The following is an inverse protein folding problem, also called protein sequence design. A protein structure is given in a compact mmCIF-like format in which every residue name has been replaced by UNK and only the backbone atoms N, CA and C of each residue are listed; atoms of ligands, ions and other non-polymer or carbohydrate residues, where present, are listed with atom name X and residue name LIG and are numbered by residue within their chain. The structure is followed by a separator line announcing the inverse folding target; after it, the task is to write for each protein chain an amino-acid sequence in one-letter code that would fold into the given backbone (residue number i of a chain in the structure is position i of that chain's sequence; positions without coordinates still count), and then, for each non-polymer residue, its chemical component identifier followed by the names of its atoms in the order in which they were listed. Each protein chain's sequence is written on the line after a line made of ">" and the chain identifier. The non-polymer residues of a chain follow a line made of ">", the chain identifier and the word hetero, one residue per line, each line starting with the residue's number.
data_IF_084571639834
#
_entry.id   IF_084571639834
#
_cell.length_a   1.000
_cell.length_b   1.000
_cell.length_c   1.000
_cell.angle_alpha   90.00
_cell.angle_beta   90.00
_cell.angle_gamma   90.00
#
_symmetry.space_group_name_H-M   'P 1'
#
loop_
_entity.id
_entity.type
_entity.pdbx_description
1 polymer ?
#
# COMPACT_ATOMS: atom_id res chain seq x y z
N UNK A 1 8.89 -9.61 49.99
CA UNK A 1 9.32 -8.17 49.16
C UNK A 1 9.91 -8.17 48.26
N UNK A 2 11.18 -8.63 48.15
CA UNK A 2 12.16 -8.69 47.82
C UNK A 2 11.83 -9.37 45.86
N UNK A 3 10.89 -10.49 46.19
CA UNK A 3 10.54 -11.14 45.01
C UNK A 3 9.82 -10.24 44.35
N UNK A 4 8.65 -9.60 45.11
CA UNK A 4 7.69 -8.56 44.29
C UNK A 4 8.22 -7.25 43.56
N UNK A 5 9.66 -7.19 44.18
CA UNK A 5 10.30 -6.15 43.50
C UNK A 5 10.97 -6.26 42.23
N UNK A 6 11.67 -7.94 42.02
CA UNK A 6 11.66 -7.94 40.74
C UNK A 6 11.07 -8.18 40.09
N UNK A 7 9.36 -8.67 39.84
CA UNK A 7 8.52 -9.19 39.28
C UNK A 7 8.41 -7.32 38.74
N UNK A 8 8.19 -6.95 39.36
CA UNK A 8 7.63 -5.01 39.12
C UNK A 8 9.06 -4.42 38.51
N UNK A 9 9.83 -4.51 38.63
CA UNK A 9 11.38 -4.26 37.67
C UNK A 9 10.85 -5.35 36.27
N UNK A 10 10.89 -6.20 36.16
CA UNK A 10 10.88 -7.31 34.92
C UNK A 10 9.73 -6.40 33.96
N UNK A 11 8.62 -6.66 34.65
CA UNK A 11 7.04 -6.14 33.81
C UNK A 11 7.43 -4.57 33.24
N UNK A 12 8.13 -3.93 34.56
CA UNK A 12 8.48 -2.52 33.64
C UNK A 12 9.51 -2.75 32.29
N UNK A 13 10.49 -3.79 32.36
CA UNK A 13 11.29 -3.40 31.07
C UNK A 13 10.59 -4.35 30.12
N UNK A 14 9.98 -5.64 29.90
CA UNK A 14 9.08 -5.90 29.05
C UNK A 14 8.08 -4.43 28.59
N UNK A 15 7.01 -3.33 29.10
CA UNK A 15 6.34 -2.66 28.57
C UNK A 15 7.87 -1.66 27.93
N UNK A 16 8.98 -0.99 28.19
CA UNK A 16 9.38 -0.48 27.44
C UNK A 16 10.28 -1.25 26.00
N UNK A 17 9.96 -2.49 26.38
CA UNK A 17 10.81 -3.53 24.72
C UNK A 17 9.27 -3.37 23.98
N UNK A 18 8.00 -3.65 24.39
CA UNK A 18 6.45 -3.66 23.64
C UNK A 18 6.66 -1.80 23.16
N UNK A 19 6.73 -0.79 23.84
CA UNK A 19 6.51 -0.04 23.43
C UNK A 19 7.76 0.63 22.21
N UNK A 20 8.53 0.42 22.79
CA UNK A 20 9.51 0.36 21.37
C UNK A 20 9.51 -0.02 20.48
N UNK A 21 8.91 -1.35 20.36
CA UNK A 21 8.36 -2.02 18.88
C UNK A 21 7.48 -0.99 18.04
N UNK A 22 5.87 -1.43 19.42
CA UNK A 22 4.68 -0.44 19.12
C UNK A 22 5.44 0.85 18.30
N UNK A 23 6.82 2.02 19.02
CA UNK A 23 6.46 3.08 17.93
C UNK A 23 7.11 2.56 16.78
N UNK A 24 8.22 1.81 16.67
CA UNK A 24 8.52 1.10 15.17
C UNK A 24 7.68 0.99 14.08
N UNK A 25 6.68 -0.12 14.47
CA UNK A 25 5.47 -0.30 14.20
C UNK A 25 4.40 0.84 13.32
N UNK A 26 4.34 2.07 14.30
CA UNK A 26 4.14 2.81 14.05
C UNK A 26 4.41 4.29 12.90
N UNK A 27 5.87 4.07 12.73
CA UNK A 27 6.94 4.91 11.84
C UNK A 27 6.47 3.38 10.77
N UNK A 28 6.51 2.68 10.30
CA UNK A 28 6.50 1.69 9.64
C UNK A 28 4.92 1.78 9.07
N UNK A 29 3.50 1.72 9.43
CA UNK A 29 2.71 2.47 9.23
C UNK A 29 2.46 3.72 8.51
N UNK A 30 3.21 4.58 8.90
CA UNK A 30 3.23 6.15 8.31
C UNK A 30 3.81 5.99 7.00
N UNK A 31 5.22 5.49 7.10
CA UNK A 31 6.06 4.99 5.68
C UNK A 31 5.02 4.43 4.83
N UNK A 32 4.17 3.94 4.91
CA UNK A 32 3.56 2.64 4.14
C UNK A 32 2.22 3.04 3.78
N UNK A 33 1.68 4.16 4.41
CA UNK A 33 0.75 5.30 3.82
C UNK A 33 0.81 5.90 2.90
N UNK A 34 2.22 6.38 3.22
CA UNK A 34 3.10 7.37 2.33
C UNK A 34 3.20 7.07 1.17
N UNK A 35 3.75 5.63 0.78
CA UNK A 35 3.69 4.68 -0.47
C UNK A 35 2.26 4.68 -1.08
N UNK A 36 1.52 4.23 -0.40
CA UNK A 36 -0.06 3.75 -1.09
C UNK A 36 -0.23 5.12 -1.69
N UNK A 37 -0.05 6.28 -1.07
CA UNK A 37 -0.54 7.76 -1.35
C UNK A 37 0.02 7.78 -2.51
N UNK A 38 1.11 7.70 -3.14
CA UNK A 38 2.40 7.90 -4.03
C UNK A 38 1.72 7.11 -5.57
N UNK A 39 1.40 5.92 -4.80
CA UNK A 39 1.20 4.80 -5.61
C UNK A 39 -0.19 5.29 -6.41
N UNK A 40 -1.02 5.53 -5.41
CA UNK A 40 -2.46 6.36 -6.11
C UNK A 40 -2.25 7.03 -6.69
N UNK A 41 -1.70 8.42 -6.53
CA UNK A 41 -1.50 9.61 -7.55
C UNK A 41 -0.86 8.89 -8.87
N UNK A 42 0.17 8.11 -8.90
CA UNK A 42 0.77 7.43 -10.07
C UNK A 42 -0.47 6.72 -10.91
N UNK A 43 -1.20 5.73 -10.48
CA UNK A 43 -2.33 5.47 -11.22
C UNK A 43 -3.56 6.01 -11.21
N UNK A 44 -4.06 7.11 -10.59
CA UNK A 44 -4.76 8.34 -11.64
C UNK A 44 -4.07 9.20 -12.20
N UNK A 45 -2.53 9.66 -12.55
CA UNK A 45 -1.99 10.29 -13.70
C UNK A 45 -2.10 9.30 -15.07
N UNK A 46 -1.83 7.64 -14.91
CA UNK A 46 -1.98 7.06 -15.68
C UNK A 46 -3.44 6.71 -15.82
N UNK A 47 -4.11 6.41 -15.21
CA UNK A 47 -5.72 6.47 -15.91
C UNK A 47 -6.25 7.35 -16.45
N UNK A 48 -6.11 8.22 -15.81
CA UNK A 48 -6.50 9.87 -16.63
C UNK A 48 -5.95 9.99 -17.87
N UNK A 49 -4.80 9.71 -18.14
CA UNK A 49 -3.60 9.17 -19.62
C UNK A 49 -4.51 8.43 -20.81
N UNK A 50 -5.34 7.26 -19.94
CA UNK A 50 -5.71 5.98 -20.38
C UNK A 50 -6.73 6.53 -21.09
N UNK A 51 -7.87 7.29 -20.50
CA UNK A 51 -9.20 8.12 -21.15
C UNK A 51 -8.64 8.71 -22.44
N UNK A 52 -7.66 9.37 -21.97
CA UNK A 52 -7.06 10.90 -23.51
C UNK A 52 -6.85 9.62 -24.80
N UNK A 53 -5.99 8.53 -24.52
CA UNK A 53 -5.56 7.67 -25.58
C UNK A 53 -6.87 6.59 -25.71
N UNK A 54 -7.64 6.34 -25.72
CA UNK A 54 -8.86 5.72 -25.67
C UNK A 54 -9.72 6.61 -27.07
N UNK A 55 -9.64 7.46 -26.56
CA UNK A 55 -10.26 8.72 -27.71
C UNK A 55 -9.52 8.98 -29.15
N UNK A 56 -8.37 9.34 -28.95
CA UNK A 56 -7.68 9.25 -29.98
C UNK A 56 -7.37 7.79 -30.74
N UNK A 57 -7.14 6.76 -30.17
CA UNK A 57 -6.94 5.89 -30.70
C UNK A 57 -8.10 5.20 -31.20
N UNK A 58 -9.27 5.47 -30.95
CA UNK A 58 -11.01 5.67 -31.35
C UNK A 58 -11.05 6.69 -32.89
N UNK A 59 -10.68 7.44 -32.54
CA UNK A 59 -10.43 8.36 -33.66
C UNK A 59 -9.38 8.18 -35.16
N UNK A 60 -8.00 7.30 -34.90
CA UNK A 60 -7.30 6.91 -35.60
C UNK A 60 -7.65 5.97 -36.24
N UNK A 61 -8.17 4.65 -35.63
CA UNK A 61 -8.62 3.78 -36.23
C UNK A 61 -9.99 4.44 -37.30
N UNK A 62 -11.06 4.96 -36.74
CA UNK A 62 -11.98 5.82 -37.99
C UNK A 62 -11.14 6.47 -39.14
N UNK A 63 -10.19 7.05 -38.64
CA UNK A 63 -9.25 7.49 -40.01
C UNK A 63 -8.73 6.76 -40.80
N UNK A 64 -8.12 5.25 -40.18
CA UNK A 64 -7.46 4.34 -40.74
C UNK A 64 -8.55 3.72 -41.68
N UNK A 65 -10.06 3.58 -40.98
CA UNK A 65 -10.95 2.83 -41.97
C UNK A 65 -11.22 3.94 -42.95
N UNK A 66 -11.48 4.99 -43.01
CA UNK A 66 -11.99 6.00 -44.05
C UNK A 66 -10.83 5.72 -45.14
N UNK A 67 -9.54 5.96 -44.94
CA UNK A 67 -8.27 6.19 -45.71
C UNK A 67 -8.41 4.24 -46.73
N UNK A 68 -8.56 3.71 -46.02
CA UNK A 68 -8.69 2.10 -46.41
C UNK A 68 -9.68 2.20 -47.85
N UNK A 69 -11.25 2.65 -47.19
CA UNK A 69 -12.35 3.06 -48.05
C UNK A 69 -12.35 3.83 -49.19
N UNK A 70 -11.50 4.90 -49.33
CA UNK A 70 -11.15 6.26 -50.17
C UNK A 70 -10.02 5.46 -50.79
N UNK A 71 -9.48 4.27 -50.62
CA UNK A 71 -7.83 3.74 -51.51
C UNK A 71 -8.96 2.93 -52.38
N UNK A 72 -9.53 1.93 -51.50
CA UNK A 72 -10.84 0.95 -52.76
C UNK A 72 -11.71 2.02 -53.50
N UNK A 73 -11.97 3.07 -52.47
CA UNK A 73 -13.02 3.36 -53.68
C UNK A 73 -11.93 4.45 -54.97
N UNK A 74 -11.03 4.88 -55.03
CA UNK A 74 -10.14 4.97 -56.07
C UNK A 74 -9.49 4.14 -56.46
N UNK A 75 -9.17 2.87 -55.77
CA UNK A 75 -9.17 1.59 -56.82
C UNK A 75 -9.92 1.19 -58.10
N UNK A 76 -11.45 1.36 -57.14
CA UNK A 76 -12.33 1.19 -58.24
C UNK A 76 -12.81 1.97 -60.02
N UNK A 77 -12.26 3.44 -59.34
CA UNK A 77 -12.06 4.44 -60.28
C UNK A 77 -11.23 4.18 -60.87
N UNK A 78 -9.89 3.70 -60.59
CA UNK A 78 -8.90 4.34 -61.59
C UNK A 78 -9.25 2.73 -62.18
N UNK A 79 -9.41 1.97 -62.28
CA UNK A 79 -9.24 0.84 -63.27
C UNK A 79 -8.52 1.17 -64.76
N UNK A 80 -8.71 2.02 -65.18
CA UNK A 80 -8.09 2.34 -66.44
C UNK A 80 -7.24 3.26 -66.79
N UNK A 81 -6.11 4.05 -65.93
CA UNK A 81 -5.24 4.56 -66.17
C UNK A 81 -4.29 5.24 -64.74
N UNK A 82 -3.11 5.35 -64.71
CA UNK A 82 -2.25 5.95 -63.93
C UNK A 82 -1.64 5.32 -62.81
N UNK A 83 -0.95 3.96 -62.82
CA UNK A 83 -0.09 3.63 -61.59
C UNK A 83 0.59 3.90 -60.55
N UNK A 84 0.89 5.52 -60.59
CA UNK A 84 1.12 6.61 -59.43
C UNK A 84 0.72 6.74 -58.59
N UNK A 85 -0.92 7.02 -59.03
CA UNK A 85 -1.75 7.76 -57.67
C UNK A 85 -2.06 6.30 -57.22
N UNK A 86 -2.45 4.53 -57.60
CA UNK A 86 -2.41 3.97 -56.28
C UNK A 86 -1.19 3.61 -55.38
N UNK A 87 0.27 3.60 -56.32
CA UNK A 87 0.72 3.67 -55.38
C UNK A 87 1.05 4.68 -53.86
N UNK A 88 0.68 5.75 -54.33
CA UNK A 88 0.98 6.92 -52.98
C UNK A 88 -0.83 6.27 -52.54
N UNK A 89 -1.63 5.92 -52.71
CA UNK A 89 -2.80 5.10 -52.02
C UNK A 89 -2.55 3.92 -50.52
N UNK A 90 -1.40 3.19 -51.42
CA UNK A 90 -1.16 2.37 -51.02
C UNK A 90 0.10 2.59 -49.96
N UNK A 91 0.77 3.08 -50.05
CA UNK A 91 2.20 4.00 -49.33
C UNK A 91 1.49 4.62 -48.16
N UNK A 92 0.76 5.53 -48.47
CA UNK A 92 -0.42 6.01 -47.16
C UNK A 92 -1.40 4.87 -46.63
N UNK A 93 -1.93 4.38 -46.80
CA UNK A 93 -2.62 3.32 -46.24
C UNK A 93 -1.40 2.24 -45.40
N UNK A 94 -0.42 1.76 -46.11
CA UNK A 94 0.86 1.02 -45.33
C UNK A 94 1.33 2.02 -43.84
N UNK A 95 0.92 3.29 -44.15
CA UNK A 95 1.86 4.23 -43.43
C UNK A 95 0.97 4.36 -41.97
N UNK A 96 -0.66 4.39 -42.55
CA UNK A 96 -1.80 4.56 -41.56
C UNK A 96 -1.67 3.60 -40.47
N UNK A 97 -1.64 2.08 -41.30
CA UNK A 97 -1.94 0.81 -40.46
C UNK A 97 -0.76 0.68 -39.51
N UNK A 98 0.97 1.08 -40.11
CA UNK A 98 1.91 1.23 -38.81
C UNK A 98 1.62 1.98 -37.93
N UNK A 99 1.07 3.01 -37.88
CA UNK A 99 0.86 4.35 -37.03
C UNK A 99 -0.46 3.51 -35.61
N UNK A 100 -0.74 3.18 -36.36
CA UNK A 100 -2.32 2.34 -35.76
C UNK A 100 -1.75 1.22 -34.95
N UNK A 101 -1.02 0.27 -35.56
CA UNK A 101 -0.04 -0.55 -34.50
C UNK A 101 0.89 0.52 -33.45
N UNK A 102 1.28 0.73 -33.92
CA UNK A 102 2.22 1.91 -33.33
C UNK A 102 1.36 2.32 -31.29
N UNK A 103 0.41 2.74 -32.10
CA UNK A 103 -0.86 3.32 -30.72
C UNK A 103 -0.92 2.28 -30.06
N UNK A 104 -1.48 0.85 -30.46
CA UNK A 104 -2.13 -0.17 -29.97
C UNK A 104 -1.16 -0.31 -28.91
N UNK A 105 -0.01 -0.60 -29.43
CA UNK A 105 1.49 -0.65 -28.29
C UNK A 105 1.63 -0.13 -27.16
N UNK A 106 1.73 1.34 -27.49
CA UNK A 106 1.40 1.90 -26.28
C UNK A 106 0.38 2.16 -25.39
N UNK A 107 -0.88 1.71 -25.83
CA UNK A 107 -2.34 1.53 -25.18
C UNK A 107 -1.87 0.10 -24.31
N UNK A 108 -1.39 -0.84 -24.76
CA UNK A 108 -1.21 -2.02 -24.29
C UNK A 108 -0.24 -2.42 -23.04
N UNK A 109 0.86 -1.36 -23.10
CA UNK A 109 1.71 -0.97 -22.44
C UNK A 109 1.53 -0.15 -21.07
N UNK A 110 0.44 1.04 -21.38
CA UNK A 110 -0.25 1.75 -20.15
C UNK A 110 -0.73 0.76 -19.72
N UNK A 111 -2.07 0.13 -20.19
CA UNK A 111 -2.69 -0.64 -19.52
C UNK A 111 -2.00 -1.69 -18.74
N UNK A 112 -1.02 -2.54 -19.07
CA UNK A 112 -0.35 -3.05 -18.44
C UNK A 112 0.27 -2.59 -16.86
N UNK A 113 0.92 -1.10 -17.28
CA UNK A 113 1.43 -0.17 -16.26
C UNK A 113 0.05 -0.20 -15.01
N UNK A 114 -1.21 0.39 -15.55
CA UNK A 114 -2.30 0.49 -14.66
C UNK A 114 -2.83 -0.63 -14.22
N UNK A 115 -2.22 -1.80 -14.48
CA UNK A 115 -2.68 -2.82 -13.48
C UNK A 115 -1.51 -3.46 -12.50
N UNK A 116 -0.30 -3.19 -13.24
CA UNK A 116 1.15 -3.66 -12.11
C UNK A 116 0.70 -2.41 -10.88
N UNK A 117 0.84 -1.52 -11.49
CA UNK A 117 0.57 0.12 -9.95
C UNK A 117 -0.63 -0.74 -8.89
N UNK A 118 -1.68 -0.93 -9.54
CA UNK A 118 -3.03 -1.51 -8.70
C UNK A 118 -3.11 -2.85 -7.85
N UNK A 119 -1.97 -3.79 -8.46
CA UNK A 119 -0.94 -4.73 -7.59
C UNK A 119 -0.44 -4.46 -6.50
N UNK A 120 0.25 -3.27 -6.90
CA UNK A 120 1.34 -2.84 -5.85
C UNK A 120 0.65 -2.11 -4.51
N UNK A 121 -0.58 -1.01 -5.17
CA UNK A 121 -1.80 -0.52 -3.99
C UNK A 121 -2.40 -2.04 -2.81
N UNK A 122 -2.51 -3.17 -3.39
CA UNK A 122 -3.27 -4.06 -2.83
C UNK A 122 -2.20 -4.67 -1.92
N UNK A 123 -1.27 -5.42 -2.29
CA UNK A 123 0.16 -5.36 -1.85
C UNK A 123 0.54 -4.62 -0.46
N UNK A 124 0.54 -3.07 -0.44
CA UNK A 124 0.98 -2.63 0.07
C UNK A 124 -0.49 -2.36 1.77
N UNK A 125 -1.93 -2.63 1.15
CA UNK A 125 -3.03 -2.39 1.87
C UNK A 125 -2.83 -3.50 2.96
N UNK A 126 -2.40 -4.37 2.14
CA UNK A 126 -2.12 -6.23 3.32
C UNK A 126 -1.37 -5.95 4.02
N UNK A 127 -0.09 -5.30 3.68
CA UNK A 127 0.77 -5.21 4.97
C UNK A 127 0.51 -4.44 5.83
N UNK A 128 -0.35 -3.04 5.45
CA UNK A 128 -0.86 -1.66 6.51
C UNK A 128 -1.84 -2.67 7.56
N UNK A 129 -2.35 -3.47 7.08
CA UNK A 129 -3.79 -4.59 7.89
C UNK A 129 -2.41 -4.99 9.15
N UNK A 130 -1.51 -5.57 8.55
CA UNK A 130 -0.84 -6.46 9.31
C UNK A 130 0.08 -6.27 10.19
N UNK A 131 0.66 -4.79 10.05
CA UNK A 131 1.27 -3.81 10.91
C UNK A 131 0.33 -3.13 12.27
N UNK A 132 -1.44 -2.98 11.24
CA UNK A 132 -2.17 -2.41 12.59
C UNK A 132 -2.53 -3.35 13.45
N UNK A 133 -2.70 -4.86 13.09
CA UNK A 133 -3.44 -5.82 13.75
C UNK A 133 -2.20 -5.82 14.76
N UNK A 134 -0.89 -5.72 14.48
CA UNK A 134 0.58 -6.17 15.39
C UNK A 134 0.42 -5.28 16.66
N UNK A 135 -0.09 -3.95 15.83
CA UNK A 135 0.21 -2.58 17.15
C UNK A 135 -0.88 -2.89 18.04
N UNK A 136 -2.13 -3.22 17.53
CA UNK A 136 -3.11 -3.62 18.63
C UNK A 136 -2.77 -4.82 19.42
N UNK A 137 -2.08 -6.16 19.01
CA UNK A 137 -1.35 -6.82 20.03
C UNK A 137 -0.80 -5.97 21.06
N UNK A 138 0.22 -5.29 20.95
CA UNK A 138 1.40 -4.45 21.75
C UNK A 138 0.52 -3.98 22.38
N UNK A 139 -0.27 -3.24 22.15
CA UNK A 139 -1.55 -1.92 22.73
C UNK A 139 -1.99 -3.17 24.29
N UNK A 140 -2.29 -4.54 23.87
CA UNK A 140 -3.32 -5.71 24.74
C UNK A 140 -1.94 -5.90 25.61
N UNK A 141 -0.73 -6.19 25.23
CA UNK A 141 0.53 -6.70 25.71
C UNK A 141 0.99 -5.37 26.82
N UNK A 142 1.17 -4.49 26.87
CA UNK A 142 1.35 -3.08 27.27
C UNK A 142 0.44 -3.14 28.47
N UNK A 143 -0.87 -3.53 28.28
CA UNK A 143 -2.27 -3.49 29.55
C UNK A 143 -2.00 -4.35 30.57
N UNK A 144 -1.96 -5.57 29.85
CA UNK A 144 -1.76 -6.68 30.68
C UNK A 144 -0.60 -6.62 31.52
N UNK A 145 0.78 -6.44 31.11
CA UNK A 145 2.16 -6.08 31.80
C UNK A 145 2.10 -4.91 32.80
N UNK A 146 1.16 -3.84 32.73
CA UNK A 146 0.47 -2.64 33.30
C UNK A 146 -0.40 -3.35 34.73
N UNK A 147 -0.95 -4.41 34.36
CA UNK A 147 -1.69 -4.72 35.46
C UNK A 147 -0.91 -5.34 36.39
N UNK A 148 -0.10 -6.32 36.04
CA UNK A 148 0.79 -7.22 36.83
C UNK A 148 1.21 -6.45 37.37
N UNK A 149 2.08 -5.07 37.12
CA UNK A 149 3.12 -4.39 37.93
C UNK A 149 1.69 -3.36 38.95
N UNK A 150 0.77 -3.35 38.57
CA UNK A 150 0.19 -2.76 39.85
C UNK A 150 -0.53 -4.07 40.51
N UNK A 151 -0.78 -5.18 40.50
CA UNK A 151 -0.79 -6.48 41.16
C UNK A 151 0.19 -7.06 42.10
N UNK A 152 1.66 -6.44 41.30
CA UNK A 152 2.52 -6.71 42.30
C UNK A 152 2.76 -5.86 43.27
N UNK A 153 2.61 -4.62 43.25
CA UNK A 153 2.75 -3.11 43.79
C UNK A 153 1.96 -3.27 45.13
N UNK A 154 0.82 -3.84 44.43
CA UNK A 154 -0.27 -3.93 45.81
C UNK A 154 0.06 -5.05 47.15
N UNK A 155 0.91 -6.53 45.97
CA UNK A 155 1.53 -6.95 47.27
C UNK A 155 2.33 -6.64 48.10
N UNK A 156 3.22 -6.06 47.79
CA UNK A 156 4.37 -5.52 47.92
C UNK A 156 3.41 -4.37 49.24
N UNK A 157 2.82 -3.49 49.01
CA UNK A 157 2.06 -2.59 50.48
C UNK A 157 1.71 -3.16 51.34
N UNK A 158 0.70 -4.66 50.96
CA UNK A 158 0.52 -5.58 51.59
C UNK A 158 1.42 -6.39 52.68
N UNK A 159 2.79 -6.57 52.16
CA UNK A 159 3.96 -7.26 52.49
C UNK A 159 4.60 -5.96 53.67
N UNK A 160 4.52 -4.80 53.10
CA UNK A 160 5.09 -4.14 54.35
C UNK A 160 4.17 -3.71 55.76
N UNK A 161 2.76 -3.47 55.26
CA UNK A 161 1.91 -2.72 56.46
C UNK A 161 2.15 -4.09 57.17
N UNK A 162 2.03 -5.72 56.52
CA UNK A 162 2.20 -6.72 57.58
C UNK A 162 3.49 -6.88 58.50
N UNK A 163 4.40 -6.12 58.05
CA UNK A 163 5.95 -6.55 58.81
C UNK A 163 6.03 -5.51 59.86
N UNK A 164 5.51 -4.29 59.46
CA UNK A 164 5.05 -3.20 60.54
C UNK A 164 4.05 -3.29 61.16
N UNK A 165 3.47 -4.03 61.17
CA UNK A 165 2.42 -4.74 62.43
C UNK A 165 2.96 -5.54 63.39
N UNK A 166 3.56 -6.91 62.56
CA UNK A 166 4.73 -7.53 63.25
C UNK A 166 5.81 -7.15 64.28
N UNK A 167 6.77 -5.87 63.44
CA UNK A 167 7.43 -5.53 64.26
C UNK A 167 6.74 -4.55 65.92
N UNK A 168 5.43 -4.14 65.19
CA UNK A 168 5.24 -3.61 66.62
C UNK A 168 4.60 -4.83 68.12
N UNK A 169 4.25 -5.89 67.28
CA UNK A 169 4.03 -6.53 68.36
C UNK A 169 4.96 -7.08 69.15
N UNK A 170 5.98 -7.48 68.05
CA UNK A 170 7.29 -8.14 68.98
C UNK A 170 8.03 -6.88 69.83
N UNK A 171 7.92 -5.65 69.24
CA UNK A 171 8.35 -4.46 70.45
C UNK A 171 7.61 -4.17 71.70
N UNK A 172 6.47 -4.31 71.89
CA UNK A 172 5.38 -4.59 72.34
C UNK A 172 5.77 -5.65 73.71
N UNK A 173 6.12 -7.06 73.48
CA UNK A 173 5.92 -8.07 74.05
C UNK A 173 7.42 -8.04 74.35
N UNK A 174 9.02 -7.28 74.23
CA UNK A 174 10.03 -7.10 75.37
C UNK A 174 10.12 -5.83 76.45
N UNK A 175 9.25 -4.96 76.02
CA UNK A 175 8.93 -4.21 77.27
C UNK A 175 8.39 -4.81 78.21
#
# INVERSE_FOLDING_TARGET
>A
YYEYCGYVVSYQNKIGEYQSERQNKCVQVENKQTEIQKNKELFEAISGTTGVHDDLFSHLTKINSKVEDAASNFKTMVSSSTVSSFDLCNAFGEKATSANSQLTAVFDAISKGTSTVSGVIEALNQELQALNARIQELDSEISRAQAMIDQYEASKRSCLTNMAYYKKIMDAAVT
#
